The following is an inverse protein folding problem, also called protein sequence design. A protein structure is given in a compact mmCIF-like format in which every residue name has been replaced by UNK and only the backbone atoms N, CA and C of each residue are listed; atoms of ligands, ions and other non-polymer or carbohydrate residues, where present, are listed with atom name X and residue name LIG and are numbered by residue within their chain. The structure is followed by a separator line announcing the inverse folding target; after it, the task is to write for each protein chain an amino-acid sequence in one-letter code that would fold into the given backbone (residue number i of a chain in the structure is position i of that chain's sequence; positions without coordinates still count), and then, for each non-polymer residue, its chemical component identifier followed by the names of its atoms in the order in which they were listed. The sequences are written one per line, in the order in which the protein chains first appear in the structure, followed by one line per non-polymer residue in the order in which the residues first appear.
data_IF_112173014044
#
_entry.id   IF_112173014044
#
_cell.length_a   1.000
_cell.length_b   1.000
_cell.length_c   1.000
_cell.angle_alpha   90.00
_cell.angle_beta   90.00
_cell.angle_gamma   90.00
#
_symmetry.space_group_name_H-M   'P 1'
#
loop_
_entity.id
_entity.type
_entity.pdbx_description
1 polymer ?
#
# COMPACT_ATOMS: atom_id res chain seq x y z
N UNK A 1 -8.83 -9.20 17.62
CA UNK A 1 -9.00 -8.81 19.01
C UNK A 1 -8.12 -9.02 20.07
N UNK A 2 -8.01 -8.03 20.75
CA UNK A 2 -6.97 -7.94 21.98
C UNK A 2 -7.68 -7.91 23.21
N UNK A 3 -7.04 -9.08 24.60
CA UNK A 3 -7.29 -9.49 25.28
C UNK A 3 -6.00 -8.52 26.47
N UNK A 4 -6.27 -7.99 27.35
CA UNK A 4 -6.17 -7.05 28.15
C UNK A 4 -6.16 -7.77 29.92
N UNK A 5 -5.46 -7.75 30.92
CA UNK A 5 -6.04 -8.14 32.23
C UNK A 5 -6.78 -7.05 32.67
N UNK A 6 -7.48 -7.20 33.40
CA UNK A 6 -8.71 -6.19 33.95
C UNK A 6 -7.80 -5.08 34.95
N UNK A 7 -7.03 -5.92 35.99
CA UNK A 7 -6.37 -5.18 36.76
C UNK A 7 -5.45 -4.09 36.37
N UNK A 8 -4.83 -4.42 34.79
CA UNK A 8 -3.71 -3.41 34.16
C UNK A 8 -4.67 -2.45 33.36
N UNK A 9 -5.90 -3.26 33.16
CA UNK A 9 -7.03 -1.75 32.61
C UNK A 9 -7.15 -0.51 33.95
N UNK A 10 -7.43 -1.26 34.89
CA UNK A 10 -8.21 -0.13 36.12
C UNK A 10 -6.51 0.71 36.44
N UNK A 11 -5.69 -0.08 36.40
CA UNK A 11 -4.51 0.27 37.19
C UNK A 11 -3.21 1.23 36.36
N UNK A 12 -3.51 1.43 34.94
CA UNK A 12 -2.73 2.10 33.97
C UNK A 12 -3.00 3.84 34.48
N UNK A 13 -1.39 3.81 34.74
CA UNK A 13 -1.51 5.76 34.90
C UNK A 13 -1.40 6.14 33.46
N UNK A 14 -1.65 5.80 32.62
CA UNK A 14 -1.76 6.42 31.07
C UNK A 14 -3.35 5.82 30.42
N UNK A 15 -3.79 7.05 29.47
CA UNK A 15 -4.80 6.13 28.79
C UNK A 15 -4.58 5.18 27.92
N UNK A 16 -5.16 4.06 28.24
CA UNK A 16 -4.94 2.63 27.77
C UNK A 16 -5.93 2.72 26.33
N UNK A 17 -7.10 2.93 26.93
CA UNK A 17 -8.51 3.07 25.55
C UNK A 17 -7.63 3.89 24.42
N UNK A 18 -7.13 4.90 25.02
CA UNK A 18 -6.91 6.10 23.48
C UNK A 18 -5.67 4.93 22.71
N UNK A 19 -4.52 4.25 23.87
CA UNK A 19 -3.63 4.05 22.94
C UNK A 19 -3.69 2.69 22.96
N UNK A 20 -4.61 1.69 22.99
CA UNK A 20 -5.53 0.77 21.91
C UNK A 20 -6.17 1.05 20.55
N UNK A 21 -6.72 2.45 21.14
CA UNK A 21 -7.18 2.61 19.61
C UNK A 21 -6.56 3.14 18.53
N UNK A 22 -5.21 3.70 19.06
CA UNK A 22 -4.25 4.31 18.10
C UNK A 22 -3.70 2.69 17.12
N UNK A 23 -3.18 1.85 17.85
CA UNK A 23 -2.32 0.43 17.67
C UNK A 23 -3.48 -0.20 16.64
N UNK A 24 -5.10 -0.40 17.19
CA UNK A 24 -6.01 -0.71 16.36
C UNK A 24 -5.89 0.14 14.56
N UNK A 25 -5.89 1.16 14.33
CA UNK A 25 -6.00 1.87 13.72
C UNK A 25 -4.97 2.51 12.85
N UNK A 26 -3.86 1.64 13.59
CA UNK A 26 -2.36 1.71 12.53
C UNK A 26 -2.50 0.39 12.09
N UNK A 27 -2.95 -0.64 12.72
CA UNK A 27 -2.70 -1.99 12.67
C UNK A 27 -3.74 -2.49 11.07
N UNK A 28 -5.01 -1.67 10.94
CA UNK A 28 -6.01 -1.48 10.36
C UNK A 28 -5.84 -0.87 9.05
N UNK A 29 -4.93 0.19 9.40
CA UNK A 29 -4.38 1.02 7.80
C UNK A 29 -3.17 0.18 7.22
N UNK A 30 -2.60 -0.54 7.86
CA UNK A 30 -1.58 -1.00 6.90
C UNK A 30 -2.21 -2.47 6.57
N UNK A 31 -3.15 -3.04 6.91
CA UNK A 31 -4.33 -4.19 6.85
C UNK A 31 -4.83 -3.87 5.54
N UNK A 32 -5.41 -2.61 5.43
CA UNK A 32 -6.28 -1.90 3.95
C UNK A 32 -4.96 -1.73 3.44
N UNK A 33 -3.71 -1.27 3.45
CA UNK A 33 -2.55 -0.58 2.29
C UNK A 33 -2.39 -2.61 1.85
N UNK A 34 -2.37 -3.03 2.30
CA UNK A 34 -1.84 -4.58 2.28
C UNK A 34 -2.73 -5.11 1.32
N UNK A 35 -4.01 -5.02 1.51
CA UNK A 35 -5.07 -5.51 0.68
C UNK A 35 -5.71 -4.95 -0.39
N UNK A 36 -5.21 -3.50 -0.59
CA UNK A 36 -5.54 -3.04 -1.96
C UNK A 36 -4.12 -2.81 -2.84
N UNK A 37 -3.10 -3.82 -2.40
CA UNK A 37 -2.04 -3.96 -2.79
C UNK A 37 -2.24 -5.31 -3.53
N UNK A 38 -2.30 -6.02 -2.58
CA UNK A 38 -2.29 -7.72 -2.75
C UNK A 38 -3.38 -8.36 -3.14
N UNK A 39 -4.30 -7.93 -2.57
CA UNK A 39 -5.75 -8.89 -2.40
C UNK A 39 -5.82 -9.92 -1.93
N UNK A 40 -6.46 -10.91 -2.21
CA UNK A 40 -6.82 -12.17 -1.22
C UNK A 40 -8.16 -12.31 -1.28
N UNK A 41 -8.21 -13.69 -0.64
CA UNK A 41 -9.38 -14.45 -0.01
C UNK A 41 -10.26 -13.21 0.83
N UNK A 42 -11.67 -12.79 0.48
CA UNK A 42 -12.14 -12.28 1.54
C UNK A 42 -11.57 -11.18 1.46
N UNK A 43 -10.72 -10.01 0.83
CA UNK A 43 -9.87 -9.22 1.55
C UNK A 43 -10.72 -8.09 -0.16
N UNK A 44 -10.71 -6.50 -0.04
CA UNK A 44 -11.10 -5.82 -0.76
C UNK A 44 -10.21 -6.09 -1.62
N UNK A 45 -11.05 -5.80 -3.32
CA UNK A 45 -10.10 -5.19 -4.34
C UNK A 45 -9.09 -4.88 -4.52
N UNK A 46 -8.20 -5.60 -5.15
CA UNK A 46 -6.86 -4.81 -5.33
C UNK A 46 -6.55 -4.35 -6.70
N UNK A 47 -5.77 -3.07 -6.78
CA UNK A 47 -5.65 -2.23 -7.96
C UNK A 47 -4.79 -3.07 -8.62
N UNK A 48 -3.86 -4.13 -8.60
CA UNK A 48 -2.40 -5.06 -8.94
C UNK A 48 -3.61 -6.13 -9.91
N UNK A 49 -4.99 -6.28 -9.58
CA UNK A 49 -5.20 -7.25 -10.18
C UNK A 49 -6.08 -6.32 -11.49
N UNK A 50 -6.94 -5.24 -11.11
CA UNK A 50 -7.53 -4.46 -12.33
C UNK A 50 -6.65 -3.65 -13.40
N UNK A 51 -5.03 -3.54 -13.06
CA UNK A 51 -4.85 -2.78 -13.68
C UNK A 51 -3.86 -3.21 -14.66
N UNK A 52 -3.53 -2.49 -15.49
CA UNK A 52 -3.45 -2.98 -16.96
C UNK A 52 -1.45 -3.30 -17.12
N UNK A 53 -0.70 -3.90 -17.44
CA UNK A 53 0.56 -3.87 -17.42
C UNK A 53 1.26 -2.93 -18.94
N UNK A 54 1.60 -1.62 -18.54
CA UNK A 54 2.08 -0.60 -19.33
C UNK A 54 3.43 -1.58 -19.54
N UNK A 55 4.14 -2.08 -19.60
CA UNK A 55 5.57 -1.99 -20.07
C UNK A 55 5.91 -4.07 -19.43
N UNK A 56 6.82 -4.69 -19.74
CA UNK A 56 7.21 -5.92 -19.42
C UNK A 56 9.14 -6.06 -19.87
N UNK A 57 9.95 -6.24 -18.84
CA UNK A 57 10.75 -6.02 -18.69
C UNK A 57 11.61 -6.93 -18.30
N UNK A 58 12.99 -7.65 -18.78
CA UNK A 58 13.44 -8.99 -18.01
C UNK A 58 14.81 -8.52 -16.67
N UNK A 59 15.26 -7.28 -16.99
CA UNK A 59 16.17 -6.64 -15.78
C UNK A 59 15.51 -4.83 -15.72
N UNK A 60 15.16 -4.32 -14.75
CA UNK A 60 14.78 -3.33 -14.55
C UNK A 60 15.94 -2.01 -14.40
N UNK A 61 15.42 -1.51 -15.82
CA UNK A 61 16.52 -0.05 -16.11
C UNK A 61 15.77 1.33 -16.28
N UNK A 62 16.66 1.96 -16.39
CA UNK A 62 15.58 3.76 -16.01
C UNK A 62 14.88 3.88 -17.26
N UNK A 63 15.29 3.58 -18.45
CA UNK A 63 14.45 2.73 -19.60
C UNK A 63 13.17 3.12 -19.51
N UNK A 64 12.90 1.45 -18.74
CA UNK A 64 11.99 0.61 -18.46
C UNK A 64 10.75 1.72 -17.67
N UNK A 65 11.37 2.20 -16.90
CA UNK A 65 10.35 3.59 -16.04
C UNK A 65 10.08 4.75 -17.29
N UNK A 66 10.53 5.08 -17.92
CA UNK A 66 10.44 5.81 -18.87
C UNK A 66 9.16 5.28 -20.25
N UNK A 67 9.55 4.07 -20.24
CA UNK A 67 8.21 3.28 -21.14
C UNK A 67 7.34 3.44 -20.42
N UNK A 68 7.39 2.94 -19.08
CA UNK A 68 6.08 3.08 -18.44
C UNK A 68 5.49 4.26 -18.14
N UNK A 69 6.20 5.65 -17.91
CA UNK A 69 5.43 6.93 -17.96
C UNK A 69 4.92 6.96 -19.35
N UNK A 70 5.51 6.47 -20.26
CA UNK A 70 4.76 7.30 -21.47
C UNK A 70 3.44 6.23 -21.93
N UNK A 71 3.64 4.50 -21.27
CA UNK A 71 2.43 3.79 -21.47
C UNK A 71 1.40 4.23 -21.06
N UNK A 72 1.08 5.45 -19.84
CA UNK A 72 0.00 6.01 -19.71
C UNK A 72 -0.37 7.10 -20.55
N UNK A 73 -1.81 6.94 -20.97
CA UNK A 73 -2.70 8.29 -21.39
C UNK A 73 -2.51 9.76 -20.91
N UNK A 74 -1.83 10.83 -21.64
CA UNK A 74 -1.44 11.73 -21.07
C UNK A 74 -2.50 12.67 -20.24
N UNK A 75 -3.87 12.19 -20.40
CA UNK A 75 -5.34 12.55 -19.50
C UNK A 75 -4.75 12.22 -18.14
N UNK A 76 -4.18 11.29 -17.68
CA UNK A 76 -3.83 10.97 -16.11
C UNK A 76 -3.11 10.78 -15.65
N UNK A 77 -1.91 11.12 -16.77
CA UNK A 77 -0.52 11.28 -15.83
C UNK A 77 -0.38 12.70 -15.55
N UNK A 78 -1.19 13.66 -15.56
CA UNK A 78 -1.22 14.68 -14.80
C UNK A 78 -1.28 14.58 -13.02
N UNK A 79 -2.17 13.81 -12.65
CA UNK A 79 -2.10 13.54 -11.50
C UNK A 79 -1.71 12.19 -10.69
N UNK A 80 -0.89 11.49 -12.22
CA UNK A 80 -0.03 10.20 -11.63
C UNK A 80 0.96 10.27 -10.65
N UNK A 81 1.00 8.97 -9.83
CA UNK A 81 2.09 9.03 -9.05
C UNK A 81 2.72 7.33 -9.39
N UNK A 82 4.10 7.27 -8.61
CA UNK A 82 4.76 6.31 -8.68
C UNK A 82 4.26 5.31 -7.58
N UNK A 83 4.01 4.27 -7.60
CA UNK A 83 4.29 3.15 -6.23
C UNK A 83 5.11 2.00 -6.13
N UNK A 84 6.10 1.61 -5.45
CA UNK A 84 6.91 0.84 -5.26
C UNK A 84 7.23 0.57 -4.22
N UNK A 85 8.07 -0.11 -4.00
CA UNK A 85 8.80 -1.11 -2.51
C UNK A 85 10.15 -0.21 -2.62
N UNK A 86 10.72 -0.68 -1.40
CA UNK A 86 11.66 0.42 -0.79
C UNK A 86 12.99 -0.22 -1.67
N UNK A 87 13.14 -1.70 -1.83
CA UNK A 87 14.25 -2.52 -2.35
C UNK A 87 14.63 -1.89 -3.78
N UNK A 88 13.03 -1.96 -4.77
CA UNK A 88 13.25 -1.14 -6.56
C UNK A 88 13.68 0.11 -6.06
N UNK A 89 12.87 1.05 -5.22
CA UNK A 89 13.37 2.27 -5.17
C UNK A 89 14.77 2.29 -4.84
N UNK A 90 15.33 1.71 -4.27
CA UNK A 90 16.87 1.87 -3.94
C UNK A 90 17.94 1.54 -5.13
N UNK A 91 17.17 0.60 -6.03
CA UNK A 91 18.10 -0.09 -6.90
C UNK A 91 17.76 0.95 -8.49
N UNK A 92 16.64 1.79 -8.05
CA UNK A 92 16.57 2.51 -9.43
C UNK A 92 17.45 4.06 -8.81
N UNK A 93 17.46 4.14 -7.31
CA UNK A 93 18.24 5.19 -6.90
C UNK A 93 19.69 5.08 -7.41
N UNK A 94 20.42 4.11 -7.43
CA UNK A 94 21.57 3.99 -7.62
C UNK A 94 21.89 3.24 -9.03
N UNK A 95 21.22 3.52 -9.76
CA UNK A 95 21.12 3.45 -11.52
C UNK A 95 22.13 4.88 -11.30
N UNK A 96 23.13 4.71 -12.61
CA UNK A 96 23.90 5.56 -13.29
C UNK A 96 24.07 6.05 -14.72
N UNK A 97 24.10 7.19 -15.21
CA UNK A 97 24.40 7.22 -16.42
C UNK A 97 25.82 7.02 -16.91
N UNK A 98 26.50 6.95 -18.07
CA UNK A 98 27.59 6.45 -19.16
C UNK A 98 28.61 7.21 -18.12
N UNK A 99 27.67 8.52 -17.55
CA UNK A 99 29.24 9.64 -16.97
C UNK A 99 29.23 9.09 -15.42
N UNK A 100 28.42 8.31 -14.88
CA UNK A 100 28.30 8.15 -13.40
C UNK A 100 27.74 9.14 -12.80
N UNK A 101 26.63 9.79 -13.35
CA UNK A 101 25.84 10.69 -12.40
C UNK A 101 24.54 9.54 -12.38
N UNK A 102 24.09 9.95 -11.15
CA UNK A 102 22.66 9.26 -10.91
C UNK A 102 21.66 9.86 -11.93
N UNK A 103 20.72 9.04 -11.87
CA UNK A 103 19.74 9.38 -12.87
C UNK A 103 18.28 9.71 -12.40
N UNK A 104 18.16 9.12 -10.73
CA UNK A 104 17.10 10.14 -10.11
C UNK A 104 17.63 10.35 -9.33
N UNK A 105 17.23 12.38 -9.57
CA UNK A 105 17.46 13.09 -8.56
C UNK A 105 17.13 13.34 -6.86
N UNK A 106 18.32 13.44 -6.49
CA UNK A 106 17.84 12.58 -4.85
C UNK A 106 17.67 14.08 -3.89
N UNK A 107 17.61 15.09 -4.39
CA UNK A 107 17.15 16.57 -3.67
C UNK A 107 15.47 15.95 -3.49
N UNK A 108 14.94 15.32 -4.28
CA UNK A 108 13.37 15.58 -4.68
C UNK A 108 12.45 13.84 -4.72
N UNK A 109 11.63 13.31 -3.59
CA UNK A 109 11.35 12.31 -3.76
C UNK A 109 10.77 12.11 -5.24
N UNK A 110 11.12 12.43 -6.92
CA UNK A 110 10.17 12.69 -7.70
C UNK A 110 10.88 11.88 -8.82
N UNK A 111 10.34 11.01 -9.66
CA UNK A 111 10.66 10.42 -10.78
C UNK A 111 9.96 11.32 -12.14
N UNK A 112 10.39 11.79 -13.15
CA UNK A 112 9.61 12.64 -13.86
C UNK A 112 8.99 13.50 -13.24
N UNK A 113 9.33 13.97 -12.61
CA UNK A 113 8.78 15.32 -11.70
C UNK A 113 6.64 14.55 -10.79
N UNK A 114 6.95 13.48 -10.88
CA UNK A 114 5.88 12.27 -10.28
C UNK A 114 6.17 11.94 -8.92
N UNK A 115 5.45 12.12 -8.01
CA UNK A 115 6.05 11.57 -6.88
C UNK A 115 6.20 10.62 -6.85
N UNK A 116 7.24 9.64 -5.71
CA UNK A 116 6.84 8.01 -5.63
C UNK A 116 6.72 7.64 -4.47
N UNK A 117 5.91 7.12 -3.86
CA UNK A 117 4.98 6.47 -2.82
C UNK A 117 5.88 5.25 -2.50
N UNK A 118 6.58 4.94 -1.43
CA UNK A 118 7.00 3.64 -0.69
C UNK A 118 6.26 2.60 -0.42
N UNK A 119 5.99 1.51 -0.64
CA UNK A 119 4.71 0.60 0.10
C UNK A 119 5.63 -0.66 0.13
N UNK A 120 5.63 -1.05 1.44
CA UNK A 120 6.58 -2.48 2.03
C UNK A 120 5.65 -3.74 1.43
N UNK A 121 4.07 -3.38 0.92
CA UNK A 121 3.50 -4.48 0.02
C UNK A 121 3.54 -4.49 -1.17
N UNK A 122 4.39 -3.75 -1.77
CA UNK A 122 4.67 -4.24 -3.32
C UNK A 122 5.41 -5.09 -3.20
N UNK A 123 5.53 -6.05 -4.10
CA UNK A 123 6.41 -7.46 -4.82
C UNK A 123 7.64 -6.76 -4.70
N UNK A 124 8.79 -7.04 -4.52
CA UNK A 124 9.82 -7.56 -5.22
C UNK A 124 10.12 -7.46 -6.68
N UNK A 125 11.33 -7.90 -7.11
CA UNK A 125 11.46 -7.42 -8.78
C UNK A 125 11.81 -9.05 -8.78
N UNK A 126 10.81 -10.26 -8.97
CA UNK A 126 10.88 -11.63 -9.22
C UNK A 126 10.34 -11.36 -10.58
N UNK A 127 10.71 -12.64 -11.07
CA UNK A 127 10.06 -13.18 -12.63
C UNK A 127 8.77 -13.17 -12.23
N UNK A 128 7.92 -12.88 -13.15
CA UNK A 128 6.55 -12.52 -12.76
C UNK A 128 5.86 -11.75 -11.94
N UNK A 129 6.62 -10.71 -11.49
CA UNK A 129 6.50 -9.96 -10.53
C UNK A 129 5.89 -8.25 -11.04
N UNK A 130 5.26 -7.36 -10.08
CA UNK A 130 4.97 -6.19 -11.06
C UNK A 130 5.28 -5.37 -9.85
N UNK A 131 6.57 -4.74 -9.88
CA UNK A 131 7.48 -4.03 -9.13
C UNK A 131 6.91 -2.89 -8.90
N UNK A 132 6.39 -2.16 -9.84
CA UNK A 132 5.76 -0.45 -10.02
C UNK A 132 4.81 -0.59 -10.94
N UNK A 133 3.79 0.30 -10.09
CA UNK A 133 2.67 1.11 -10.67
C UNK A 133 3.01 2.53 -10.64
N UNK A 134 2.68 2.90 -11.93
CA UNK A 134 2.19 4.30 -12.54
C UNK A 134 0.93 4.39 -12.69
N UNK A 135 0.17 5.51 -11.95
CA UNK A 135 -1.04 6.21 -12.59
C UNK A 135 -1.56 6.64 -11.56
N UNK A 136 -2.89 7.40 -12.18
CA UNK A 136 -3.98 8.43 -11.38
C UNK A 136 -4.72 7.06 -10.66
N UNK A 137 -4.56 6.65 -8.94
CA UNK A 137 -4.86 6.57 -8.05
C UNK A 137 -6.53 7.04 -7.53
N UNK A 138 -6.83 8.29 -8.25
CA UNK A 138 -7.75 8.83 -7.60
C UNK A 138 -9.70 7.70 -8.50
N UNK A 139 -9.41 6.92 -9.44
CA UNK A 139 -9.88 6.18 -10.03
C UNK A 139 -10.24 4.73 -9.54
N UNK A 140 -8.84 4.60 -8.24
CA UNK A 140 -9.52 3.62 -7.00
C UNK A 140 -10.25 3.76 -6.01
N UNK A 141 -10.87 3.29 -6.53
CA UNK A 141 -12.69 3.77 -5.15
C UNK A 141 -12.73 2.29 -4.48
N UNK A 142 -12.79 3.45 -3.00
CA UNK A 142 -12.96 2.34 -1.56
C UNK A 142 -14.21 2.90 -1.49
N UNK A 143 -14.91 1.82 -0.83
CA UNK A 143 -16.21 2.33 -0.35
C UNK A 143 -16.59 0.96 0.89
N UNK A 144 -16.37 2.43 1.65
CA UNK A 144 -17.06 1.48 3.34
C UNK A 144 -18.28 1.43 3.31
N UNK A 145 -18.76 -0.01 4.21
CA UNK A 145 -19.74 -0.15 4.23
C UNK A 145 -19.90 -0.32 5.63
N UNK A 146 -19.27 -0.34 6.16
CA UNK A 146 -18.94 -0.06 7.52
C UNK A 146 -17.92 0.44 7.96
N UNK A 147 -18.00 1.95 8.74
CA UNK A 147 -16.21 2.24 9.15
C UNK A 147 -15.76 1.49 10.15
N UNK A 148 -14.47 1.90 10.49
CA UNK A 148 -14.33 0.73 11.61
C UNK A 148 -14.52 1.52 13.04
N UNK A 149 -14.95 0.35 13.61
CA UNK A 149 -15.90 0.64 14.23
C UNK A 149 -14.68 -0.49 15.83
N UNK A 150 -14.54 -0.14 17.05
CA UNK A 150 -13.92 -0.59 18.25
C UNK A 150 -14.81 -0.73 19.19
N UNK A 151 -15.04 -1.78 20.16
CA UNK A 151 -16.01 -2.66 21.12
C UNK A 151 -15.20 -2.83 22.17
N UNK A 152 -15.35 -2.23 23.01
CA UNK A 152 -14.95 -3.18 24.84
C UNK A 152 -15.79 -3.82 24.96
N UNK A 153 -15.05 -5.07 25.27
CA UNK A 153 -15.90 -6.51 25.75
C UNK A 153 -15.65 -6.77 27.10
N UNK A 154 -16.51 -6.25 27.85
CA UNK A 154 -16.14 -6.59 29.27
C UNK A 154 -16.96 -7.56 29.59
N UNK A 155 -17.85 -8.04 29.47
CA UNK A 155 -18.50 -9.61 29.98
C UNK A 155 -18.05 -10.58 29.82
N UNK A 156 -17.54 -10.91 28.52
CA UNK A 156 -17.29 -11.97 27.56
C UNK A 156 -15.90 -12.65 28.07
N UNK A 157 -15.21 -12.01 28.81
CA UNK A 157 -14.13 -12.52 29.09
C UNK A 157 -13.61 -12.89 30.78
N UNK A 158 -15.15 -12.33 31.43
CA UNK A 158 -14.80 -12.29 33.19
C UNK A 158 -14.17 -13.65 33.84
N UNK A 159 -14.51 -14.44 33.10
CA UNK A 159 -13.97 -15.88 33.69
C UNK A 159 -12.31 -15.37 33.65
N UNK A 160 -12.35 -14.76 32.96
CA UNK A 160 -10.05 -15.21 32.84
C UNK A 160 -10.02 -13.73 33.18
N UNK A 161 -10.66 -13.13 33.90
CA UNK A 161 -10.25 -11.73 34.59
C UNK A 161 -9.85 -10.72 33.68
N UNK A 162 -10.10 -10.97 32.44
CA UNK A 162 -9.84 -9.78 30.83
C UNK A 162 -10.73 -9.11 30.16
N UNK A 163 -10.52 -8.00 29.60
CA UNK A 163 -11.25 -6.66 29.15
C UNK A 163 -10.77 -7.44 27.32
N UNK A 164 -11.65 -7.36 27.02
CA UNK A 164 -11.71 -7.60 25.35
C UNK A 164 -11.38 -6.74 24.29
N UNK A 165 -10.81 -6.13 23.62
CA UNK A 165 -11.14 -5.43 22.81
C UNK A 165 -11.16 -5.76 21.52
N UNK A 166 -12.02 -5.06 20.88
CA UNK A 166 -12.41 -5.70 19.43
C UNK A 166 -12.73 -5.09 18.35
N UNK A 167 -11.81 -4.52 17.06
CA UNK A 167 -11.78 -3.70 16.04
C UNK A 167 -12.42 -4.43 14.81
N UNK A 168 -13.31 -3.84 14.28
CA UNK A 168 -13.90 -4.35 12.84
C UNK A 168 -14.47 -3.26 12.21
N UNK A 169 -14.65 -3.68 10.60
CA UNK A 169 -14.63 -3.17 9.44
C UNK A 169 -14.81 -3.70 8.51
N UNK A 170 -15.95 -2.97 7.65
CA UNK A 170 -16.07 -3.92 6.15
C UNK A 170 -15.91 -2.91 5.29
N UNK A 171 -14.95 -3.02 4.47
CA UNK A 171 -14.87 -2.44 3.09
C UNK A 171 -14.48 -3.00 1.91
N UNK A 172 -14.84 -2.60 0.78
CA UNK A 172 -14.26 -3.39 -0.63
C UNK A 172 -13.57 -1.62 -1.38
N UNK A 173 -12.82 -2.06 -2.40
CA UNK A 173 -12.02 -1.44 -3.26
C UNK A 173 -12.51 -2.03 -4.66
N UNK A 174 -12.06 -1.32 -5.83
CA UNK A 174 -11.79 -1.36 -6.69
C UNK A 174 -11.44 -0.50 -8.14
N UNK A 175 -10.53 -0.60 -8.94
CA UNK A 175 -10.18 0.35 -9.76
C UNK A 175 -11.16 0.15 -11.00
N UNK A 176 -11.86 1.70 -10.96
CA UNK A 176 -13.06 1.47 -12.02
C UNK A 176 -12.70 1.74 -13.28
N UNK A 177 -11.29 2.52 -13.47
CA UNK A 177 -10.05 2.75 -15.01
C UNK A 177 -9.09 2.05 -15.08
N UNK A 178 -9.45 0.79 -15.80
CA UNK A 178 -7.95 -0.19 -15.79
C UNK A 178 -6.97 0.46 -16.27
N UNK A 179 -7.06 1.30 -17.02
CA UNK A 179 -6.97 2.13 -18.50
C UNK A 179 -5.56 3.17 -17.65
N UNK A 180 -6.37 3.62 -16.12
CA UNK A 180 -5.93 4.76 -15.55
C UNK A 180 -4.11 4.55 -14.52
N UNK A 181 -4.00 3.06 -14.52
CA UNK A 181 -2.75 2.51 -13.39
C UNK A 181 -2.43 1.82 -14.49
N UNK A 182 -0.99 1.66 -14.95
CA UNK A 182 0.17 0.63 -15.74
C UNK A 182 0.85 0.28 -14.51
N UNK A 183 1.13 -1.05 -14.84
CA UNK A 183 2.25 -1.78 -13.98
C UNK A 183 3.45 -2.21 -14.60
N UNK A 184 4.15 -2.28 -14.49
CA UNK A 184 5.66 -2.90 -14.89
C UNK A 184 5.50 -4.44 -14.57
N UNK A 185 5.90 -5.39 -15.53
CA UNK A 185 6.14 -6.62 -14.98
C UNK A 185 7.41 -7.31 -15.64
N UNK A 186 7.90 -8.08 -14.86
CA UNK A 186 9.46 -8.59 -14.76
C UNK A 186 8.99 -9.94 -15.48
N UNK A 187 9.58 -10.19 -16.62
CA UNK A 187 9.26 -10.74 -17.91
C UNK A 187 10.45 -12.02 -17.42
N UNK A 188 10.10 -13.02 -16.67
CA UNK A 188 10.93 -14.50 -16.71
C UNK A 188 11.87 -14.95 -18.10
#
# INVERSE_FOLDING_TARGET
TVLLAENFCQDAAFDLEGHVTKEFAQSIGQLEEEAFICGGDNAPGSFMDDAEIGHSTSDLTYDDVIKLYFSLDKKYRRKAVWVMNDDTALKLRTLKDSSGAYLWNHADNTILGKRVYISNFMPNEEAGAKPIAFGDFSFLWIIDRWPFALRKLTELFVPQQQVGFMGYEMLDAKLIRPDAVKLLEISG
#
